data_IF_973352102252
#
_entry.id   IF_973352102252
#
_cell.length_a   1.000
_cell.length_b   1.000
_cell.length_c   1.000
_cell.angle_alpha   90.00
_cell.angle_beta   90.00
_cell.angle_gamma   90.00
#
_symmetry.space_group_name_H-M   'P 1'
#
loop_
_entity.id
_entity.type
_entity.pdbx_description
1 polymer ?
#
# COMPACT_ATOMS: atom_id res chain seq x y z
N UNK A 1 -18.42 42.29 -15.31
CA UNK A 1 -18.26 40.77 -15.28
C UNK A 1 -19.21 40.16 -15.74
N UNK A 2 -18.83 38.97 -16.66
CA UNK A 2 -19.41 38.04 -17.24
C UNK A 2 -20.24 36.87 -16.11
N UNK A 3 -21.70 36.67 -16.14
CA UNK A 3 -21.87 35.87 -14.88
C UNK A 3 -21.57 34.39 -15.54
N UNK A 4 -21.12 33.71 -14.86
CA UNK A 4 -20.84 32.48 -15.28
C UNK A 4 -21.43 31.30 -14.98
N UNK A 5 -21.91 30.56 -15.80
CA UNK A 5 -22.51 29.15 -15.40
C UNK A 5 -22.67 28.31 -14.43
N UNK A 6 -21.70 28.10 -14.30
CA UNK A 6 -21.58 27.27 -12.44
C UNK A 6 -20.45 27.72 -11.78
N UNK A 7 -19.13 28.22 -11.84
CA UNK A 7 -18.21 28.43 -11.44
C UNK A 7 -19.05 29.68 -10.61
N UNK A 8 -18.69 29.62 -9.15
CA UNK A 8 -19.13 30.72 -7.91
C UNK A 8 -20.68 29.95 -8.07
N UNK A 9 -21.28 29.21 -8.07
CA UNK A 9 -22.37 28.29 -7.93
C UNK A 9 -22.38 27.64 -6.92
N UNK A 10 -23.35 27.17 -6.38
CA UNK A 10 -23.46 25.72 -5.26
C UNK A 10 -24.37 24.92 -6.09
N UNK A 11 -23.16 24.01 -7.16
CA UNK A 11 -23.63 23.01 -7.98
C UNK A 11 -23.70 21.84 -7.22
N UNK A 12 -24.51 20.82 -8.11
CA UNK A 12 -24.35 19.15 -6.89
C UNK A 12 -23.25 18.59 -7.63
N UNK A 13 -22.58 18.03 -6.50
CA UNK A 13 -20.87 17.83 -7.43
C UNK A 13 -21.46 16.12 -7.84
N UNK A 14 -20.76 15.43 -9.45
CA UNK A 14 -21.38 14.29 -9.96
C UNK A 14 -21.36 13.36 -9.37
N UNK A 15 -20.21 13.00 -8.54
CA UNK A 15 -20.05 11.85 -7.62
C UNK A 15 -20.78 11.82 -6.69
N UNK A 16 -21.67 12.84 -5.64
CA UNK A 16 -22.23 12.87 -4.71
C UNK A 16 -23.29 12.06 -4.07
N UNK A 17 -24.28 11.77 -4.89
CA UNK A 17 -25.34 10.73 -4.89
C UNK A 17 -24.65 9.27 -4.85
N UNK A 18 -23.96 8.97 -5.31
CA UNK A 18 -23.36 7.63 -5.35
C UNK A 18 -22.72 7.39 -3.99
N UNK A 19 -22.14 8.31 -3.66
CA UNK A 19 -21.16 8.38 -2.42
C UNK A 19 -22.02 8.06 -1.08
N UNK A 20 -22.93 9.24 -0.78
CA UNK A 20 -23.77 9.80 -0.02
C UNK A 20 -24.67 8.14 0.12
N UNK A 21 -24.67 7.08 -0.86
CA UNK A 21 -25.86 6.27 -0.68
C UNK A 21 -25.27 5.11 -0.78
N UNK A 22 -23.55 4.76 -0.61
CA UNK A 22 -23.04 3.73 -0.55
C UNK A 22 -22.93 3.29 -2.06
N UNK A 23 -23.27 3.74 -3.25
CA UNK A 23 -23.30 3.37 -4.14
C UNK A 23 -21.87 3.32 -4.97
N UNK A 24 -20.82 3.80 -4.33
CA UNK A 24 -19.68 4.35 -5.32
C UNK A 24 -18.92 2.86 -4.63
N UNK A 25 -18.25 1.99 -6.10
CA UNK A 25 -17.17 1.55 -5.07
C UNK A 25 -16.20 1.76 -5.40
N UNK A 26 -15.36 1.58 -4.54
CA UNK A 26 -13.77 2.09 -4.23
C UNK A 26 -12.80 1.02 -4.05
N UNK A 27 -11.45 0.69 -4.22
CA UNK A 27 -10.45 -0.43 -4.76
C UNK A 27 -11.11 -1.63 -3.21
N UNK A 28 -11.11 -1.16 -2.48
CA UNK A 28 -11.27 -2.36 -0.92
C UNK A 28 -12.86 -3.09 -1.50
N UNK A 29 -13.29 -2.40 -2.31
CA UNK A 29 -14.85 -2.80 -2.17
C UNK A 29 -14.70 -4.25 -3.78
N UNK A 30 -13.92 -3.95 -4.35
CA UNK A 30 -13.57 -5.19 -5.85
C UNK A 30 -13.07 -6.22 -4.83
N UNK A 31 -13.43 -7.48 -5.20
CA UNK A 31 -13.31 -8.89 -5.55
C UNK A 31 -12.87 -9.24 -6.94
N UNK A 32 -12.25 -9.92 -7.25
CA UNK A 32 -11.53 -10.99 -8.52
C UNK A 32 -11.32 -11.97 -8.04
N UNK A 33 -12.08 -13.21 -9.41
CA UNK A 33 -11.74 -14.31 -8.89
C UNK A 33 -10.31 -14.99 -9.21
N UNK A 34 -9.51 -15.86 -7.87
CA UNK A 34 -8.39 -16.27 -7.62
C UNK A 34 -7.81 -14.67 -6.90
N UNK A 35 -8.51 -13.48 -6.57
CA UNK A 35 -7.41 -12.80 -5.62
C UNK A 35 -6.65 -13.56 -4.28
N UNK A 36 -5.96 -12.79 -4.02
CA UNK A 36 -4.83 -12.93 -2.98
C UNK A 36 -5.19 -11.90 -1.95
N UNK A 37 -4.79 -12.45 -0.83
CA UNK A 37 -4.69 -10.86 0.03
C UNK A 37 -3.41 -11.11 1.04
N UNK A 38 -2.51 -9.77 1.04
CA UNK A 38 -1.24 -9.10 1.38
C UNK A 38 -1.26 -8.58 2.46
N UNK A 39 -0.34 -9.20 3.58
CA UNK A 39 -0.32 -8.01 4.71
C UNK A 39 0.63 -7.75 5.07
N UNK A 40 1.80 -6.36 4.86
CA UNK A 40 2.86 -6.37 5.30
C UNK A 40 3.20 -6.52 6.65
N UNK A 41 4.60 -6.82 6.73
CA UNK A 41 4.99 -7.11 8.26
C UNK A 41 6.18 -6.03 8.15
N UNK A 42 5.49 -4.97 9.02
CA UNK A 42 6.30 -4.14 9.42
C UNK A 42 7.73 -4.36 10.83
N UNK A 43 8.82 -3.55 10.71
CA UNK A 43 9.66 -3.25 11.68
C UNK A 43 9.15 -3.14 13.03
N UNK A 44 9.48 -3.95 13.82
CA UNK A 44 9.14 -3.21 15.55
C UNK A 44 9.98 -2.22 15.79
N UNK A 45 11.43 -2.03 14.89
CA UNK A 45 12.41 -1.63 15.52
C UNK A 45 12.54 -0.10 15.11
N UNK A 46 12.72 0.85 15.59
CA UNK A 46 13.32 2.53 14.82
C UNK A 46 14.08 2.80 13.94
N UNK A 47 15.32 1.70 13.95
CA UNK A 47 16.40 1.42 12.87
C UNK A 47 17.12 0.68 13.86
N UNK A 48 17.50 -0.32 12.60
CA UNK A 48 18.21 -1.94 12.94
C UNK A 48 18.76 -2.42 11.42
N UNK A 49 19.57 -3.23 11.70
CA UNK A 49 19.89 -3.91 10.53
C UNK A 49 19.07 -5.12 10.51
N UNK A 50 18.81 -5.53 9.26
CA UNK A 50 18.31 -6.61 8.97
C UNK A 50 19.50 -7.96 9.01
N UNK A 51 19.56 -8.90 8.92
CA UNK A 51 20.39 -9.97 9.33
C UNK A 51 20.11 -10.88 8.66
N UNK A 52 18.86 -11.36 9.21
CA UNK A 52 18.10 -12.55 8.79
C UNK A 52 16.91 -12.15 8.67
N UNK A 53 15.77 -12.89 7.50
CA UNK A 53 14.42 -13.20 7.67
C UNK A 53 14.04 -14.93 7.38
N UNK A 54 13.41 -15.27 8.50
CA UNK A 54 12.84 -16.67 8.67
C UNK A 54 11.70 -16.37 8.10
N UNK A 55 10.97 -17.05 7.32
CA UNK A 55 9.45 -17.09 6.62
C UNK A 55 9.23 -18.70 6.58
N UNK A 56 10.08 -19.84 7.22
CA UNK A 56 9.91 -21.20 7.56
C UNK A 56 8.44 -21.12 7.45
N UNK A 57 8.05 -21.04 8.91
CA UNK A 57 6.68 -20.83 9.32
C UNK A 57 5.81 -20.35 9.20
N UNK A 58 5.88 -19.18 8.40
CA UNK A 58 4.40 -18.33 8.18
C UNK A 58 4.38 -19.18 6.28
N UNK A 59 4.88 -19.83 5.91
CA UNK A 59 5.60 -20.69 3.99
C UNK A 59 4.51 -21.54 4.71
N UNK A 60 4.33 -22.18 5.98
CA UNK A 60 3.75 -23.71 6.03
C UNK A 60 2.27 -23.84 6.48
N UNK A 61 1.75 -22.30 6.41
CA UNK A 61 0.70 -22.22 7.48
C UNK A 61 -0.72 -22.41 6.13
N UNK A 62 -1.46 -23.28 6.19
CA UNK A 62 -2.70 -23.36 5.79
C UNK A 62 -3.08 -21.79 5.08
N UNK A 63 -3.80 -21.61 3.81
CA UNK A 63 -3.95 -20.57 2.80
C UNK A 63 -2.65 -19.38 2.72
N UNK A 64 -1.61 -19.74 2.86
CA UNK A 64 -0.08 -18.89 2.83
C UNK A 64 0.04 -19.13 1.44
N UNK A 65 0.03 -18.02 -0.13
CA UNK A 65 0.42 -18.30 -0.91
C UNK A 65 1.79 -18.14 -1.33
N UNK A 66 2.57 -16.99 -0.56
CA UNK A 66 3.76 -17.24 -0.69
C UNK A 66 4.06 -16.34 0.43
N UNK A 67 5.49 -16.20 0.87
CA UNK A 67 5.87 -14.88 1.58
C UNK A 67 7.13 -14.06 0.77
N UNK A 68 6.93 -12.96 0.64
CA UNK A 68 7.91 -12.03 -0.32
C UNK A 68 8.88 -11.14 0.47
N UNK A 69 10.23 -10.95 0.13
CA UNK A 69 10.91 -10.22 1.06
C UNK A 69 11.47 -9.20 -0.07
N UNK A 70 12.85 -8.12 0.25
CA UNK A 70 13.59 -7.19 -0.12
C UNK A 70 14.42 -8.12 -1.59
N UNK A 71 13.64 -9.92 -1.54
CA UNK A 71 15.02 -10.22 -2.54
C UNK A 71 14.52 -10.23 -3.63
N UNK A 72 12.58 -10.62 -3.63
CA UNK A 72 11.86 -10.62 -4.42
C UNK A 72 11.31 -9.56 -5.43
N UNK A 73 11.76 -8.29 -4.69
CA UNK A 73 11.57 -6.67 -5.18
C UNK A 73 12.65 -6.16 -6.45
N UNK A 74 12.49 -5.02 -7.02
CA UNK A 74 13.35 -4.85 -7.67
C UNK A 74 14.12 -4.01 -6.75
N UNK A 75 15.15 -3.31 -7.00
CA UNK A 75 16.03 -2.56 -6.53
C UNK A 75 15.68 -0.94 -6.23
N UNK A 76 14.67 -0.93 -6.94
CA UNK A 76 14.21 0.60 -7.87
C UNK A 76 13.65 1.21 -6.41
N UNK A 77 14.22 2.70 -6.13
CA UNK A 77 14.06 3.16 -4.98
C UNK A 77 12.79 3.69 -4.73
N UNK A 78 11.87 3.99 -4.34
CA UNK A 78 10.57 4.78 -4.69
C UNK A 78 10.61 6.03 -3.49
N UNK A 79 10.18 7.05 -3.21
CA UNK A 79 9.84 8.23 -2.67
C UNK A 79 9.17 9.35 -3.08
N UNK A 80 9.33 10.56 -2.29
CA UNK A 80 8.11 11.54 -2.72
C UNK A 80 8.86 12.77 -3.24
N UNK A 81 8.32 13.31 -4.26
CA UNK A 81 8.52 14.91 -5.45
C UNK A 81 9.74 13.87 -5.88
N UNK A 82 11.24 14.67 -6.09
CA UNK A 82 12.26 14.28 -6.18
C UNK A 82 13.53 13.59 -5.75
N UNK A 83 12.87 12.78 -4.19
CA UNK A 83 13.57 12.25 -3.52
C UNK A 83 13.45 10.74 -3.71
N UNK A 84 14.24 9.61 -3.85
CA UNK A 84 14.24 8.25 -4.30
C UNK A 84 15.24 7.67 -3.35
N UNK A 85 14.78 7.43 -1.79
CA UNK A 85 15.73 6.69 -0.94
C UNK A 85 14.92 5.98 -0.42
N UNK A 86 13.40 5.18 -1.04
CA UNK A 86 12.59 4.68 0.01
C UNK A 86 12.59 3.06 -0.54
N UNK A 87 13.10 2.01 0.01
CA UNK A 87 13.21 0.54 -1.07
C UNK A 87 11.43 0.03 -0.59
N UNK A 88 11.39 -0.39 -1.56
CA UNK A 88 9.84 -1.35 -2.08
C UNK A 88 9.39 -1.90 -0.42
N UNK A 89 10.57 -3.06 -0.20
CA UNK A 89 10.96 -3.46 1.51
C UNK A 89 12.22 -3.36 2.04
N UNK A 90 12.24 -3.03 2.87
CA UNK A 90 13.40 -3.05 4.07
C UNK A 90 14.60 -4.04 3.46
N UNK A 91 15.75 -3.22 2.81
CA UNK A 91 16.96 -4.37 2.61
C UNK A 91 18.09 -3.77 3.17
N UNK A 92 18.53 -4.67 3.79
CA UNK A 92 19.85 -5.07 5.19
C UNK A 92 19.39 -3.27 6.14
N UNK A 93 18.68 -2.50 6.01
CA UNK A 93 18.78 -1.85 6.95
C UNK A 93 17.15 -1.30 7.15
N UNK A 94 16.57 -1.47 8.05
CA UNK A 94 14.70 -0.69 8.56
C UNK A 94 14.94 0.51 9.32
N UNK A 95 14.62 1.58 8.73
CA UNK A 95 14.71 3.20 9.00
C UNK A 95 13.94 3.98 9.79
N UNK A 96 12.43 3.09 10.47
CA UNK A 96 11.61 3.46 10.86
C UNK A 96 10.84 2.34 11.46
N UNK A 97 10.11 2.59 12.47
CA UNK A 97 8.74 1.85 13.34
C UNK A 97 7.69 1.17 12.51
N UNK A 98 7.27 -0.06 11.48
CA UNK A 98 6.57 0.03 10.74
C UNK A 98 7.24 -0.34 8.78
N UNK A 99 8.20 -0.07 8.80
CA UNK A 99 8.81 -0.07 7.90
C UNK A 99 8.63 -1.54 7.47
N UNK A 100 7.98 -1.21 5.75
CA UNK A 100 7.72 -2.95 5.69
C UNK A 100 9.01 -4.05 5.09
N UNK A 101 9.32 -5.00 5.79
CA UNK A 101 10.31 -5.77 5.92
C UNK A 101 9.88 -7.17 4.83
N UNK A 102 8.61 -7.70 5.26
CA UNK A 102 8.17 -8.83 4.21
C UNK A 102 6.71 -8.78 4.01
N UNK A 103 5.79 -9.49 2.94
CA UNK A 103 4.47 -9.50 3.43
C UNK A 103 3.73 -10.67 2.36
#
# INVERSE_FOLDING_TARGET
MTQLSVVGKSVLRRDARAKVLGREEFCIDMKLPGMLHAKALGSPHPHAKILTIDASAAEQLPGVRCVVTAADAPIKLTGTGTVRDMPILARGVVRYIGEPVAA
#
